data_IF_630596932622
#
_entry.id   IF_630596932622
#
_cell.length_a   1.000
_cell.length_b   1.000
_cell.length_c   1.000
_cell.angle_alpha   90.00
_cell.angle_beta   90.00
_cell.angle_gamma   90.00
#
_symmetry.space_group_name_H-M   'P 1'
#
loop_
_entity.id
_entity.type
_entity.pdbx_description
1 polymer ?
#
# COMPACT_ATOMS: atom_id res chain seq x y z
N UNK A 1 -16.19 10.91 -10.67
CA UNK A 1 -16.00 9.57 -10.61
C UNK A 1 -17.53 9.22 -10.98
N UNK A 2 -17.90 8.18 -11.26
CA UNK A 2 -19.57 7.13 -10.87
C UNK A 2 -19.01 6.16 -10.23
N UNK A 3 -19.92 5.64 -9.22
CA UNK A 3 -19.33 4.95 -8.43
C UNK A 3 -20.93 3.89 -8.25
N UNK A 4 -20.95 3.01 -7.40
CA UNK A 4 -22.14 2.56 -6.55
C UNK A 4 -21.83 2.58 -5.05
N UNK A 5 -22.96 2.58 -4.27
CA UNK A 5 -23.13 3.10 -3.11
C UNK A 5 -23.08 1.60 -2.29
N UNK A 6 -21.82 0.90 -1.82
CA UNK A 6 -22.06 0.26 -1.11
C UNK A 6 -23.38 -0.73 0.31
N UNK A 7 -24.14 0.50 0.64
CA UNK A 7 -25.47 0.04 1.52
C UNK A 7 -26.25 -0.18 1.01
N UNK A 8 -27.04 0.96 -0.02
CA UNK A 8 -27.86 0.55 -0.85
C UNK A 8 -27.96 0.29 -2.26
N UNK A 9 -26.95 0.34 -2.98
CA UNK A 9 -26.90 0.10 -4.36
C UNK A 9 -27.02 1.01 -5.31
N UNK A 10 -27.25 2.26 -4.76
CA UNK A 10 -27.15 3.48 -6.05
C UNK A 10 -26.13 3.89 -6.44
N UNK A 11 -26.48 4.50 -7.75
CA UNK A 11 -25.27 5.63 -8.39
C UNK A 11 -24.81 6.66 -7.38
N UNK A 12 -23.72 6.73 -7.04
CA UNK A 12 -22.89 7.69 -6.29
C UNK A 12 -22.39 8.77 -7.74
N UNK A 13 -22.39 10.36 -7.29
CA UNK A 13 -21.12 10.75 -8.21
C UNK A 13 -20.04 11.48 -7.28
N UNK A 14 -18.97 11.16 -7.30
CA UNK A 14 -18.12 11.80 -6.75
C UNK A 14 -17.89 13.05 -7.30
N UNK A 15 -17.90 14.25 -6.83
CA UNK A 15 -17.46 15.81 -7.81
C UNK A 15 -16.54 16.40 -7.46
N UNK A 16 -15.73 15.73 -6.53
CA UNK A 16 -14.26 16.38 -5.83
C UNK A 16 -13.50 15.87 -6.97
N UNK A 17 -12.63 16.69 -7.76
CA UNK A 17 -11.49 16.74 -8.47
C UNK A 17 -10.31 15.66 -7.85
N UNK A 18 -10.33 15.50 -6.51
CA UNK A 18 -9.14 14.80 -5.73
C UNK A 18 -9.34 13.85 -5.29
N UNK A 19 -8.50 12.60 -5.26
CA UNK A 19 -8.72 11.19 -4.60
C UNK A 19 -7.75 11.36 -3.70
N UNK A 20 -7.76 10.72 -2.49
CA UNK A 20 -6.84 10.36 -1.72
C UNK A 20 -6.54 8.96 -1.65
N UNK A 21 -5.26 8.67 -1.64
CA UNK A 21 -4.80 7.10 -1.85
C UNK A 21 -3.73 6.97 -0.66
N UNK A 22 -3.70 5.77 -0.47
CA UNK A 22 -2.50 5.43 0.56
C UNK A 22 -1.19 5.01 0.17
N UNK A 23 -1.11 5.15 -0.86
CA UNK A 23 0.56 5.14 -1.92
C UNK A 23 1.65 5.62 -0.56
N UNK A 24 2.50 5.09 -0.66
CA UNK A 24 3.82 5.08 -0.05
C UNK A 24 3.37 4.87 1.73
N UNK A 25 2.78 3.89 2.32
CA UNK A 25 2.67 3.59 3.44
C UNK A 25 3.07 2.75 3.40
N UNK A 26 3.46 1.56 3.04
CA UNK A 26 3.97 0.83 2.80
C UNK A 26 5.66 0.23 3.12
N UNK A 27 5.53 1.63 1.71
CA UNK A 27 7.33 1.51 1.81
C UNK A 27 8.16 2.41 2.30
N UNK A 28 7.34 3.26 3.63
CA UNK A 28 8.06 4.12 4.79
C UNK A 28 7.49 3.11 6.15
N UNK A 29 6.82 2.15 6.27
CA UNK A 29 6.03 1.72 7.39
C UNK A 29 6.69 0.49 7.49
N UNK A 30 7.08 -0.31 6.79
CA UNK A 30 7.17 -2.33 6.54
C UNK A 30 5.98 -2.77 5.92
N UNK A 31 5.10 -1.92 5.23
CA UNK A 31 3.97 -3.28 5.45
C UNK A 31 4.39 -4.16 4.01
N UNK A 32 5.25 -4.41 3.66
CA UNK A 32 5.15 -5.89 2.95
C UNK A 32 6.03 -6.85 3.78
N UNK A 33 5.20 -7.78 3.32
CA UNK A 33 5.66 -9.55 3.39
C UNK A 33 7.43 -9.67 3.49
N UNK A 34 7.89 -9.16 2.60
CA UNK A 34 9.49 -9.03 2.59
C UNK A 34 10.09 -8.52 3.74
N UNK A 35 9.64 -7.51 3.70
CA UNK A 35 10.39 -6.52 5.28
C UNK A 35 10.79 -7.51 6.39
N UNK A 36 9.47 -8.25 6.45
CA UNK A 36 10.36 -9.55 7.69
C UNK A 36 11.22 -10.39 7.44
N UNK A 37 11.11 -10.87 6.22
CA UNK A 37 11.99 -11.99 5.58
C UNK A 37 13.56 -11.26 5.62
N UNK A 38 13.68 -9.98 5.13
CA UNK A 38 14.45 -8.94 5.70
C UNK A 38 15.01 -8.53 6.77
N UNK A 39 14.46 -8.20 7.66
CA UNK A 39 14.62 -8.21 9.21
C UNK A 39 14.81 -9.98 9.67
N UNK A 40 14.69 -11.24 9.35
CA UNK A 40 15.18 -12.08 9.61
C UNK A 40 16.59 -12.49 9.20
N UNK A 41 16.87 -11.70 8.22
CA UNK A 41 18.19 -12.20 7.41
C UNK A 41 18.84 -10.92 7.67
N UNK A 42 18.76 -9.99 7.89
CA UNK A 42 19.94 -9.05 8.07
C UNK A 42 19.87 -7.78 9.08
N UNK A 43 18.89 -7.81 9.85
CA UNK A 43 18.22 -7.33 11.12
C UNK A 43 17.68 -5.78 10.70
N UNK A 44 17.74 -4.99 11.72
CA UNK A 44 17.19 -3.34 11.56
C UNK A 44 17.31 -2.73 10.36
N UNK A 45 19.23 -2.80 10.03
CA UNK A 45 20.07 -2.12 9.33
C UNK A 45 19.55 -2.32 8.29
N UNK A 46 19.18 -3.74 7.49
CA UNK A 46 18.55 -4.32 6.13
C UNK A 46 17.37 -3.86 5.88
N UNK A 47 16.57 -3.61 7.11
CA UNK A 47 15.43 -3.54 6.33
C UNK A 47 15.06 -1.66 6.47
N UNK A 48 16.29 -0.78 7.16
CA UNK A 48 16.14 0.29 6.70
C UNK A 48 16.54 0.61 5.20
N UNK A 49 17.58 0.16 5.05
CA UNK A 49 18.33 -0.31 3.38
C UNK A 49 16.82 -0.45 2.19
N UNK A 50 16.48 -1.55 2.55
CA UNK A 50 15.56 -1.90 2.41
C UNK A 50 14.52 -0.94 1.75
N UNK A 51 13.44 -0.17 2.98
CA UNK A 51 12.79 0.68 2.97
C UNK A 51 13.23 1.87 1.81
N UNK A 52 14.20 2.66 2.07
CA UNK A 52 15.31 3.75 1.93
C UNK A 52 15.22 2.98 0.06
N UNK A 53 15.48 2.18 -0.30
CA UNK A 53 15.44 1.99 -1.30
C UNK A 53 14.53 1.74 -2.27
N UNK A 54 12.97 1.54 -1.72
CA UNK A 54 11.75 1.25 -2.31
C UNK A 54 11.18 3.06 -2.27
N UNK A 55 12.14 3.90 -1.56
CA UNK A 55 11.02 5.28 -1.86
C UNK A 55 11.87 5.93 -2.56
N UNK A 56 13.23 5.43 -3.15
CA UNK A 56 14.08 6.02 -3.77
C UNK A 56 13.37 5.58 -5.66
N UNK A 57 12.92 4.35 -5.16
CA UNK A 57 12.02 3.52 -6.18
C UNK A 57 10.34 3.72 -7.04
N UNK A 58 9.86 4.61 -5.48
CA UNK A 58 8.93 4.79 -5.81
C UNK A 58 7.90 5.15 -7.22
N UNK A 59 8.68 6.80 -7.32
CA UNK A 59 7.77 6.75 -8.30
C UNK A 59 7.80 6.18 -10.36
N UNK A 60 9.07 5.62 -10.33
CA UNK A 60 9.37 4.97 -11.36
C UNK A 60 8.19 3.60 -11.28
N UNK A 61 7.63 2.79 -10.21
CA UNK A 61 6.89 1.55 -10.08
C UNK A 61 5.80 1.94 -9.86
N UNK A 62 5.41 3.24 -9.31
CA UNK A 62 3.93 2.92 -8.74
C UNK A 62 3.49 4.01 -9.63
N UNK A 63 3.54 5.31 -9.47
CA UNK A 63 3.33 6.81 -9.93
C UNK A 63 2.39 6.96 -10.93
N UNK A 64 3.76 6.02 -12.19
CA UNK A 64 3.08 6.26 -13.62
C UNK A 64 1.79 5.74 -13.75
N UNK A 65 1.28 4.34 -13.50
CA UNK A 65 0.21 3.81 -12.99
C UNK A 65 -0.77 4.49 -12.94
N UNK A 66 -0.59 4.55 -11.62
CA UNK A 66 -1.86 5.93 -10.67
C UNK A 66 -1.88 6.95 -11.45
N UNK A 67 -1.02 7.91 -11.70
CA UNK A 67 -1.32 9.10 -11.89
C UNK A 67 -2.36 8.87 -13.65
N UNK A 68 -1.69 7.76 -14.46
CA UNK A 68 -2.41 7.70 -15.94
C UNK A 68 -4.32 7.48 -15.18
N UNK A 69 -4.12 6.00 -14.35
CA UNK A 69 -5.51 6.11 -13.94
C UNK A 69 -5.99 7.25 -13.14
N UNK A 70 -5.54 8.04 -12.62
CA UNK A 70 -6.41 9.62 -12.09
C UNK A 70 -6.89 10.56 -12.66
N UNK A 71 -5.97 10.55 -14.38
CA UNK A 71 -6.10 11.37 -15.52
C UNK A 71 -7.17 11.26 -16.24
N UNK A 72 -7.62 9.81 -16.65
CA UNK A 72 -8.67 9.19 -17.53
C UNK A 72 -9.84 9.44 -16.28
N UNK A 73 -9.87 9.81 -15.06
CA UNK A 73 -11.01 9.69 -14.44
C UNK A 73 -11.63 11.48 -14.02
N UNK A 74 -10.45 12.42 -14.43
CA UNK A 74 -10.44 13.17 -14.04
C UNK A 74 -10.70 13.69 -12.70
N UNK A 75 -9.40 12.71 -11.95
CA UNK A 75 -8.76 12.95 -10.75
C UNK A 75 -7.44 13.40 -10.61
N UNK A 76 -6.75 14.02 -9.75
CA UNK A 76 -5.91 14.16 -9.20
C UNK A 76 -5.62 13.71 -8.13
N UNK A 77 -4.35 12.17 -8.04
CA UNK A 77 -4.13 11.60 -6.85
C UNK A 77 -3.78 12.42 -5.91
N UNK A 78 -3.81 12.57 -4.70
CA UNK A 78 -3.29 12.93 -3.41
C UNK A 78 -3.08 11.68 -2.12
N UNK A 79 -1.25 11.76 -2.29
CA UNK A 79 -0.51 10.83 -1.46
C UNK A 79 -0.20 11.45 -0.57
N UNK A 80 -1.14 11.51 1.12
CA UNK A 80 -0.65 12.10 2.19
C UNK A 80 0.81 11.49 2.67
N UNK A 81 0.90 9.71 2.50
CA UNK A 81 1.80 9.60 3.07
C UNK A 81 3.46 9.90 2.35
N UNK A 82 3.10 10.16 1.75
CA UNK A 82 4.30 11.35 0.53
C UNK A 82 4.65 12.62 0.92
N UNK A 83 3.88 13.32 1.30
CA UNK A 83 3.99 14.63 1.84
C UNK A 83 5.49 14.99 2.49
N UNK A 84 6.23 15.75 1.93
CA UNK A 84 7.07 16.08 2.75
C UNK A 84 7.51 16.07 3.67
N UNK A 85 6.50 17.00 4.78
CA UNK A 85 6.86 17.14 6.28
C UNK A 85 6.65 15.63 6.99
N UNK A 86 5.68 14.56 6.44
CA UNK A 86 5.54 12.91 6.98
C UNK A 86 6.91 12.25 6.58
N UNK A 87 7.50 12.65 5.42
CA UNK A 87 8.38 11.63 4.69
C UNK A 87 9.98 11.82 5.72
N UNK A 88 10.03 13.64 6.32
CA UNK A 88 10.71 13.75 7.07
C UNK A 88 10.97 13.52 8.26
N UNK A 89 9.52 13.70 8.90
CA UNK A 89 9.48 13.16 10.41
C UNK A 89 9.72 11.86 9.93
N UNK A 90 9.49 11.05 9.57
CA UNK A 90 9.29 9.61 9.36
C UNK A 90 10.93 9.30 9.34
N UNK A 91 11.95 10.33 8.66
CA UNK A 91 12.94 9.64 8.76
C UNK A 91 13.95 10.17 9.99
N UNK A 92 13.52 10.84 10.36
CA UNK A 92 13.91 11.38 12.20
C UNK A 92 13.98 9.57 13.28
N UNK A 93 12.63 8.95 12.58
CA UNK A 93 12.19 7.85 13.56
C UNK A 93 13.06 6.80 13.72
N UNK A 94 13.32 6.25 14.50
CA UNK A 94 14.12 4.57 14.77
C UNK A 94 13.21 3.51 13.67
N UNK A 95 13.91 2.51 12.48
CA UNK A 95 13.24 1.41 11.90
C UNK A 95 12.38 0.53 12.73
N UNK A 96 12.61 0.76 13.92
CA UNK A 96 11.78 -0.13 14.71
C UNK A 96 10.38 0.39 15.30
N UNK A 97 10.26 1.56 15.41
CA UNK A 97 9.72 2.13 16.03
C UNK A 97 8.56 2.07 14.30
N UNK A 98 9.13 2.95 13.43
CA UNK A 98 8.34 2.61 12.56
C UNK A 98 7.02 1.37 11.85
N UNK A 99 8.57 0.23 11.93
CA UNK A 99 7.40 -0.59 11.26
C UNK A 99 7.52 -2.43 12.48
N UNK A 100 7.41 -2.09 13.50
CA UNK A 100 7.67 -3.16 15.03
C UNK A 100 8.08 -4.13 14.53
N UNK A 101 9.50 -4.23 14.10
CA UNK A 101 9.97 -5.39 14.05
C UNK A 101 11.38 -5.49 15.33
N UNK A 102 11.67 -6.30 15.91
CA UNK A 102 12.39 -6.31 16.57
C UNK A 102 11.44 -5.65 18.14
N UNK A 103 10.48 -5.10 18.16
CA UNK A 103 9.81 -5.19 19.51
C UNK A 103 9.07 -6.48 20.09
N UNK A 104 8.51 -6.11 21.39
CA UNK A 104 7.29 -6.87 22.07
C UNK A 104 6.19 -6.85 21.30
N UNK A 105 5.54 -7.85 20.19
CA UNK A 105 4.46 -7.26 20.05
C UNK A 105 3.26 -7.91 20.16
N UNK A 106 2.37 -7.82 21.25
CA UNK A 106 1.06 -8.38 21.51
C UNK A 106 0.77 -9.53 20.19
N UNK A 107 0.40 -9.17 18.89
CA UNK A 107 -0.44 -9.35 17.96
C UNK A 107 0.62 -10.36 17.13
N UNK A 108 1.69 -10.47 17.26
CA UNK A 108 2.80 -11.32 16.60
C UNK A 108 2.80 -10.95 14.99
N UNK A 109 2.79 -9.67 14.56
CA UNK A 109 2.34 -9.12 13.80
C UNK A 109 3.24 -7.54 13.25
N UNK A 110 4.61 -8.20 13.47
CA UNK A 110 5.62 -6.73 13.28
C UNK A 110 5.41 -5.96 11.52
N UNK A 111 4.32 -4.93 11.52
CA UNK A 111 4.17 -4.69 10.08
C UNK A 111 3.34 -3.55 10.20
N UNK A 112 3.75 -2.18 10.28
CA UNK A 112 3.05 -0.89 10.16
C UNK A 112 2.25 -0.38 11.72
N UNK A 113 4.00 -0.72 12.33
CA UNK A 113 3.17 -0.16 14.06
C UNK A 113 3.38 0.80 14.78
N UNK A 114 3.76 1.90 13.60
CA UNK A 114 3.51 3.55 14.21
C UNK A 114 1.88 3.53 13.75
N UNK A 115 1.60 3.47 12.53
CA UNK A 115 0.23 3.59 11.70
C UNK A 115 -0.82 2.85 12.80
N UNK A 116 -0.82 1.43 12.85
CA UNK A 116 -1.93 0.57 13.13
C UNK A 116 -2.05 1.19 15.40
N UNK A 117 -0.67 1.92 15.45
CA UNK A 117 -0.43 2.37 17.28
C UNK A 117 -1.67 3.78 16.90
N UNK A 118 -1.29 4.31 15.98
CA UNK A 118 -2.02 5.93 15.17
C UNK A 118 -3.43 5.69 15.32
N UNK A 119 -3.70 4.82 14.16
CA UNK A 119 -5.48 4.54 13.96
C UNK A 119 -6.18 4.01 15.84
N UNK A 120 -5.12 3.36 16.45
CA UNK A 120 -5.71 2.81 17.95
C UNK A 120 -6.19 4.07 18.40
N UNK A 121 -5.33 4.77 18.67
CA UNK A 121 -5.47 6.44 19.41
C UNK A 121 -6.77 7.10 18.72
N UNK A 122 -7.15 6.83 17.60
CA UNK A 122 -8.22 7.07 16.68
C UNK A 122 -9.73 6.71 16.91
N UNK A 123 -9.50 5.90 17.47
CA UNK A 123 -10.37 5.21 18.02
C UNK A 123 -11.14 4.20 16.51
N UNK A 124 -10.46 3.44 15.77
CA UNK A 124 -10.68 3.05 14.57
C UNK A 124 -10.86 1.28 15.13
N UNK A 125 -11.75 0.33 14.80
CA UNK A 125 -12.25 -0.89 15.02
C UNK A 125 -11.20 -1.53 14.87
N UNK A 126 -10.91 -2.33 15.81
CA UNK A 126 -9.61 -3.40 15.75
C UNK A 126 -9.48 -4.15 14.63
N UNK A 127 -10.46 -4.11 14.53
CA UNK A 127 -11.03 -5.36 13.23
C UNK A 127 -9.99 -4.78 11.63
N UNK A 128 -10.27 -3.33 11.97
CA UNK A 128 -9.76 -2.71 10.96
C UNK A 128 -8.26 -2.43 10.78
N UNK A 129 -7.62 -2.29 12.27
CA UNK A 129 -6.27 -2.02 12.77
C UNK A 129 -6.00 -3.39 12.61
N UNK A 130 -6.06 -4.34 13.04
CA UNK A 130 -5.23 -5.35 13.13
C UNK A 130 -5.32 -6.14 11.44
N UNK A 131 -5.70 -5.38 10.15
CA UNK A 131 -6.12 -6.09 8.80
C UNK A 131 -5.19 -6.88 8.39
N UNK A 132 -4.24 -7.44 7.90
CA UNK A 132 -3.13 -7.93 7.27
C UNK A 132 -2.97 -7.08 5.84
N UNK A 133 -1.92 -6.81 5.63
CA UNK A 133 -1.86 -6.04 4.54
C UNK A 133 -2.12 -7.08 3.49
N UNK A 134 -2.74 -6.77 2.26
CA UNK A 134 -2.67 -7.49 0.93
C UNK A 134 -2.50 -6.11 -0.22
N UNK A 135 -1.68 -7.16 -1.03
CA UNK A 135 -1.68 -5.50 -1.81
C UNK A 135 -2.74 -5.69 -2.94
N UNK A 136 -2.70 -4.86 -3.47
CA UNK A 136 -4.25 -4.68 -4.40
C UNK A 136 -4.62 -5.88 -5.30
N UNK A 137 -3.43 -6.37 -6.33
CA UNK A 137 -3.74 -7.79 -6.71
C UNK A 137 -3.99 -8.88 -6.39
N UNK A 138 -3.71 -8.82 -5.03
CA UNK A 138 -3.91 -10.25 -4.78
C UNK A 138 -5.35 -10.03 -3.26
N UNK A 139 -5.43 -8.88 -3.03
CA UNK A 139 -6.46 -8.62 -2.70
C UNK A 139 -8.03 -8.47 -3.50
N UNK A 140 -7.66 -8.49 -4.68
CA UNK A 140 -8.82 -7.98 -6.02
C UNK A 140 -8.87 -9.69 -6.78
N UNK A 141 -8.01 -10.61 -6.52
CA UNK A 141 -7.76 -11.78 -6.90
C UNK A 141 -7.48 -11.37 -8.27
N UNK A 142 -7.12 -10.66 -9.02
CA UNK A 142 -6.45 -10.27 -10.41
C UNK A 142 -5.31 -11.54 -10.58
N UNK A 143 -4.69 -11.76 -9.91
CA UNK A 143 -3.38 -12.62 -10.45
C UNK A 143 -3.93 -14.10 -10.24
N UNK A 144 -5.28 -14.60 -9.62
CA UNK A 144 -5.60 -15.31 -9.75
C UNK A 144 -6.36 -15.66 -11.39
N UNK A 145 -6.86 -14.54 -11.78
CA UNK A 145 -7.54 -14.54 -13.14
C UNK A 145 -6.43 -14.95 -14.08
N UNK A 146 -5.44 -14.52 -14.24
CA UNK A 146 -4.04 -14.27 -15.00
C UNK A 146 -3.83 -15.82 -15.15
N UNK A 147 -3.35 -16.31 -13.91
CA UNK A 147 -3.13 -17.68 -13.88
C UNK A 147 -4.00 -18.93 -14.42
N UNK A 148 -5.27 -18.78 -14.22
CA UNK A 148 -5.99 -19.84 -14.93
C UNK A 148 -6.04 -20.44 -16.08
N UNK A 149 -5.85 -19.53 -17.02
CA UNK A 149 -6.12 -20.38 -18.63
C UNK A 149 -4.63 -20.61 -19.76
N UNK A 150 -3.97 -19.86 -19.18
CA UNK A 150 -2.47 -20.95 -19.66
C UNK A 150 -0.94 -21.20 -18.96
N UNK A 151 -0.61 -22.23 -19.40
CA UNK A 151 0.64 -22.26 -18.18
C UNK A 151 1.44 -21.30 -18.60
N UNK A 152 1.66 -20.28 -19.50
CA UNK A 152 2.83 -19.73 -19.73
C UNK A 152 2.74 -17.98 -19.17
N UNK A 153 4.17 -17.83 -18.82
CA UNK A 153 4.51 -16.18 -18.48
C UNK A 153 3.04 -15.78 -17.90
N UNK A 154 3.75 -15.10 -16.09
CA UNK A 154 2.79 -14.11 -15.64
C UNK A 154 3.37 -13.10 -16.37
N UNK A 155 2.24 -12.57 -16.32
CA UNK A 155 2.37 -10.70 -17.41
C UNK A 155 2.62 -9.89 -15.75
N UNK A 156 3.09 -8.79 -16.05
CA UNK A 156 3.71 -7.54 -14.68
C UNK A 156 2.73 -6.99 -15.31
N UNK A 157 3.02 -6.14 -13.94
CA UNK A 157 1.80 -5.21 -13.48
C UNK A 157 1.51 -4.03 -14.48
N UNK A 158 2.42 -3.60 -14.96
CA UNK A 158 2.57 -2.54 -16.66
C UNK A 158 2.13 -2.75 -17.62
N UNK A 159 2.20 -4.85 -17.77
CA UNK A 159 1.21 -5.46 -19.23
C UNK A 159 -0.23 -5.24 -19.48
N UNK A 160 -0.74 -4.72 -20.28
CA UNK A 160 -2.30 -4.48 -20.74
C UNK A 160 -2.92 -5.73 -20.75
N UNK A 161 -3.49 -6.48 -19.46
CA UNK A 161 -4.41 -7.67 -19.47
C UNK A 161 -5.68 -7.25 -20.65
N UNK A 162 -5.59 -7.71 -21.93
CA UNK A 162 -6.80 -7.42 -22.82
C UNK A 162 -8.24 -7.89 -22.05
N UNK A 163 -8.19 -9.02 -21.01
CA UNK A 163 -9.38 -9.30 -20.49
C UNK A 163 -10.15 -8.48 -19.80
N UNK A 164 -9.13 -7.11 -18.99
CA UNK A 164 -10.05 -6.36 -18.50
C UNK A 164 -10.64 -5.27 -19.39
N UNK A 165 -10.46 -5.01 -20.66
CA UNK A 165 -10.82 -4.35 -21.52
C UNK A 165 -12.17 -4.21 -21.58
N UNK A 166 -13.21 -5.15 -21.22
CA UNK A 166 -14.80 -4.64 -21.03
C UNK A 166 -15.06 -3.03 -21.10
#
# INVERSE_FOLDING_TARGET
MKGIDFENGQEILCPSPFALVGSGSDEQLGGYARHQTVFKSKGLDGVAEELSMEMHRIGARNFGRDDRIGTVNGKSLLAPFLEEPLVRWLNTLPTALKTGFGLPTNDGTANKFLLRNALRSLDVPECFVQRPKRAMQFGTRMVKMETAENGDAKLRGHQICEKLML
#
